data_IF_196200833266
#
_entry.id   IF_196200833266
#
_cell.length_a   1.000
_cell.length_b   1.000
_cell.length_c   1.000
_cell.angle_alpha   90.00
_cell.angle_beta   90.00
_cell.angle_gamma   90.00
#
_symmetry.space_group_name_H-M   'P 1'
#
loop_
_entity.id
_entity.type
_entity.pdbx_description
1 polymer ?
#
# COMPACT_ATOMS: atom_id res chain seq x y z
N UNK A 1 3.05 -21.94 -9.36
CA UNK A 1 3.61 -20.07 -8.80
C UNK A 1 2.80 -19.25 -7.95
N UNK A 2 2.92 -19.51 -6.96
CA UNK A 2 1.94 -18.46 -5.91
C UNK A 2 2.68 -16.76 -5.58
N UNK A 3 1.37 -16.19 -6.20
CA UNK A 3 2.01 -14.30 -6.22
C UNK A 3 0.97 -14.04 -5.22
N UNK A 4 1.52 -13.02 -4.32
CA UNK A 4 0.55 -12.11 -3.73
C UNK A 4 1.13 -10.74 -3.88
N UNK A 5 0.09 -9.63 -3.81
CA UNK A 5 -0.06 -8.46 -4.24
C UNK A 5 -0.15 -7.44 -3.09
N UNK A 6 0.11 -6.90 -2.35
CA UNK A 6 0.25 -6.28 -1.26
C UNK A 6 0.31 -4.85 -1.86
N UNK A 7 -0.83 -4.00 -1.69
CA UNK A 7 -0.90 -2.63 -2.32
C UNK A 7 -1.48 -1.79 -1.43
N UNK A 8 -1.36 -0.20 -1.10
CA UNK A 8 -1.82 0.57 -0.58
C UNK A 8 -2.61 2.00 -1.63
N UNK A 9 -3.93 1.91 -1.10
CA UNK A 9 -4.72 2.84 -2.61
C UNK A 9 -5.19 4.15 -1.80
N UNK A 10 -5.18 5.34 -2.34
CA UNK A 10 -5.46 6.17 -1.64
C UNK A 10 -6.96 6.85 -2.10
N UNK A 11 -6.66 6.45 -3.83
CA UNK A 11 -7.88 7.24 -4.67
C UNK A 11 -8.21 6.18 -5.71
N UNK A 12 -7.89 5.29 -5.76
CA UNK A 12 -8.14 4.08 -6.41
C UNK A 12 -6.94 3.84 -7.52
N UNK A 13 -6.42 4.36 -7.79
CA UNK A 13 -5.25 4.15 -9.13
C UNK A 13 -4.14 2.78 -9.24
N UNK A 14 -3.68 3.00 -7.38
CA UNK A 14 -3.36 1.81 -7.52
C UNK A 14 -3.96 0.38 -6.89
N UNK A 15 -5.29 0.32 -6.70
CA UNK A 15 -6.19 -0.40 -6.78
C UNK A 15 -6.01 -1.28 -7.80
N UNK A 16 -6.63 -0.17 -9.06
CA UNK A 16 -7.15 -0.95 -10.22
C UNK A 16 -5.88 -1.36 -10.77
N UNK A 17 -4.74 -1.15 -10.87
CA UNK A 17 -3.48 -1.61 -11.31
C UNK A 17 -3.00 -2.75 -10.75
N UNK A 18 -3.27 -3.44 -9.03
CA UNK A 18 -3.87 -4.06 -8.37
C UNK A 18 -4.02 -5.20 -9.38
N UNK A 19 -5.52 -4.82 -9.02
CA UNK A 19 -6.40 -5.73 -9.61
C UNK A 19 -6.25 -6.12 -11.15
N UNK A 20 -5.83 -5.36 -11.83
CA UNK A 20 -5.46 -5.52 -13.28
C UNK A 20 -4.41 -6.93 -13.23
N UNK A 21 -2.87 -6.28 -12.93
CA UNK A 21 -2.01 -7.60 -12.71
C UNK A 21 -2.51 -8.96 -12.03
N UNK A 22 -3.22 -9.10 -10.57
CA UNK A 22 -4.00 -9.84 -10.06
C UNK A 22 -4.76 -10.83 -10.72
N UNK A 23 -5.24 -10.23 -11.98
CA UNK A 23 -6.04 -11.69 -12.90
C UNK A 23 -5.19 -11.92 -13.73
N UNK A 24 -4.05 -10.65 -14.68
CA UNK A 24 -3.36 -11.66 -15.42
C UNK A 24 -2.35 -12.47 -14.76
N UNK A 25 -1.44 -12.51 -13.30
CA UNK A 25 -0.66 -13.28 -12.68
C UNK A 25 -1.59 -14.17 -12.10
N UNK A 26 -2.79 -14.24 -12.04
CA UNK A 26 -3.73 -15.22 -10.78
C UNK A 26 -3.54 -14.99 -9.83
N UNK A 27 -3.37 -13.83 -9.07
CA UNK A 27 -2.09 -13.81 -7.95
C UNK A 27 -3.33 -13.31 -6.61
N UNK A 28 -2.79 -13.20 -5.64
CA UNK A 28 -4.05 -13.02 -4.07
C UNK A 28 -3.57 -11.48 -3.84
N UNK A 29 -4.68 -11.06 -3.97
CA UNK A 29 -4.77 -9.31 -3.59
C UNK A 29 -4.74 -9.13 -2.17
N UNK A 30 -4.16 -8.38 -1.21
CA UNK A 30 -3.98 -7.82 0.00
C UNK A 30 -4.27 -6.47 -0.34
N UNK A 31 -4.83 -5.85 0.17
CA UNK A 31 -5.10 -4.10 0.52
C UNK A 31 -4.55 -3.92 1.85
N UNK A 32 -3.77 -2.97 1.97
CA UNK A 32 -3.29 -2.20 2.83
C UNK A 32 -4.18 -0.98 3.45
N UNK A 33 -4.59 -1.59 4.31
CA UNK A 33 -5.57 -0.68 5.12
C UNK A 33 -4.66 0.61 6.05
N UNK A 34 -4.86 1.91 6.02
CA UNK A 34 -4.18 2.82 6.92
C UNK A 34 -5.03 3.43 7.44
N UNK A 35 -5.02 3.24 9.26
CA UNK A 35 -5.80 3.44 9.97
C UNK A 35 -5.94 4.96 10.13
N UNK A 36 -5.38 5.65 10.01
CA UNK A 36 -4.99 7.30 9.41
C UNK A 36 -5.83 7.88 8.94
N UNK A 37 -6.83 8.56 9.50
CA UNK A 37 -7.68 9.57 7.99
C UNK A 37 -6.78 10.42 7.17
N UNK A 38 -7.14 9.88 5.94
CA UNK A 38 -6.31 10.81 5.19
C UNK A 38 -6.81 12.20 3.70
N UNK A 39 -8.79 11.88 4.25
CA UNK A 39 -9.47 12.58 3.29
C UNK A 39 -9.41 13.99 3.75
N UNK A 40 -9.27 15.10 2.14
CA UNK A 40 -9.86 16.58 2.56
C UNK A 40 -8.09 16.62 2.22
N UNK A 41 -8.32 18.38 2.42
CA UNK A 41 -7.15 19.20 1.87
C UNK A 41 -6.04 18.46 3.34
N UNK A 42 -6.74 18.89 4.63
CA UNK A 42 -5.59 18.43 6.04
C UNK A 42 -4.96 17.35 5.49
N UNK A 43 -5.68 16.34 5.47
CA UNK A 43 -5.57 15.06 5.07
C UNK A 43 -4.45 14.56 3.86
N UNK A 44 -4.68 15.44 3.21
CA UNK A 44 -3.55 15.75 1.71
C UNK A 44 -2.12 16.33 2.85
N UNK A 45 -1.91 17.32 3.11
CA UNK A 45 -0.91 17.91 3.88
C UNK A 45 -0.05 17.26 4.54
N UNK A 46 -1.16 16.67 5.72
CA UNK A 46 -0.37 15.65 6.27
C UNK A 46 0.14 14.25 6.01
N UNK A 47 -0.30 13.40 5.11
CA UNK A 47 0.26 12.79 3.50
C UNK A 47 1.75 13.15 3.68
N UNK A 48 1.64 14.75 2.32
CA UNK A 48 2.88 14.43 2.18
C UNK A 48 4.03 14.93 3.03
N UNK A 49 4.00 15.69 4.76
CA UNK A 49 4.30 15.58 5.50
C UNK A 49 5.15 14.48 5.75
N UNK A 50 3.87 13.44 6.17
CA UNK A 50 4.77 12.44 7.09
C UNK A 50 5.14 11.04 5.51
N UNK A 51 5.12 11.23 4.62
CA UNK A 51 5.84 10.64 3.48
C UNK A 51 7.21 11.34 3.20
N UNK A 52 6.87 12.54 3.20
CA UNK A 52 8.33 13.10 3.33
C UNK A 52 9.16 12.81 4.47
N UNK A 53 8.74 12.87 5.87
CA UNK A 53 9.33 12.80 7.01
C UNK A 53 9.94 10.81 7.09
N UNK A 54 9.46 10.51 6.22
CA UNK A 54 8.72 9.03 6.75
C UNK A 54 8.48 8.64 8.20
N UNK A 55 7.34 9.10 8.23
CA UNK A 55 6.72 9.28 9.56
C UNK A 55 6.03 7.94 9.57
N UNK A 56 5.46 7.01 10.45
CA UNK A 56 4.93 5.98 9.99
C UNK A 56 3.70 5.92 10.48
N UNK A 57 2.53 4.91 10.51
CA UNK A 57 1.16 4.76 10.24
C UNK A 57 0.99 3.44 10.80
N UNK A 58 -0.35 3.57 11.39
CA UNK A 58 -0.63 2.64 11.92
C UNK A 58 -1.25 1.41 10.83
N UNK A 59 -1.59 0.43 10.54
CA UNK A 59 -2.15 -0.89 9.48
C UNK A 59 -2.92 -1.73 9.84
N UNK A 60 -4.22 -1.67 9.22
CA UNK A 60 -5.16 -2.94 9.77
C UNK A 60 -4.12 -4.83 9.82
N UNK A 61 -4.64 -5.35 10.45
CA UNK A 61 -3.69 -6.81 10.16
C UNK A 61 -3.81 -7.02 9.35
N UNK A 62 -2.71 -7.34 8.78
CA UNK A 62 -2.80 -8.23 7.40
C UNK A 62 -3.29 -9.58 7.21
N UNK A 63 -3.63 -10.36 6.24
CA UNK A 63 -4.33 -11.49 6.63
C UNK A 63 -3.26 -13.20 5.73
N UNK A 64 -2.56 -12.39 4.56
CA UNK A 64 -2.05 -13.23 3.91
C UNK A 64 -0.43 -13.45 4.39
N UNK A 65 0.04 -14.91 5.09
CA UNK A 65 1.26 -14.59 5.32
C UNK A 65 2.43 -14.61 4.02
N UNK A 66 2.92 -13.41 3.76
CA UNK A 66 4.13 -13.38 2.56
C UNK A 66 5.11 -14.59 2.19
N UNK A 67 5.18 -15.13 3.84
CA UNK A 67 6.35 -16.09 2.84
C UNK A 67 5.33 -18.02 2.60
N UNK A 68 4.42 -17.55 2.58
CA UNK A 68 3.62 -18.89 1.82
C UNK A 68 3.66 -18.67 0.38
N UNK A 69 4.32 -16.99 -0.33
CA UNK A 69 4.25 -17.24 -1.45
C UNK A 69 5.56 -16.89 -2.47
N UNK A 70 5.77 -17.53 -3.80
CA UNK A 70 7.15 -17.47 -4.66
C UNK A 70 7.32 -15.74 -4.20
N UNK A 71 6.38 -14.92 -5.03
CA UNK A 71 6.69 -13.91 -5.46
C UNK A 71 5.70 -12.83 -4.36
N UNK A 72 6.19 -11.60 -4.13
CA UNK A 72 5.28 -10.58 -3.10
C UNK A 72 5.65 -9.54 -4.09
N UNK A 73 4.54 -8.90 -4.83
CA UNK A 73 4.37 -7.56 -5.71
C UNK A 73 3.78 -6.89 -4.26
N UNK A 74 4.77 -5.35 -3.67
CA UNK A 74 4.02 -4.20 -2.87
C UNK A 74 3.97 -2.99 -3.93
N UNK A 75 2.92 -2.69 -3.51
CA UNK A 75 2.34 -1.33 -4.31
C UNK A 75 1.96 0.02 -3.82
N UNK A 76 2.20 1.03 -4.05
CA UNK A 76 1.83 2.30 -3.26
C UNK A 76 1.91 3.56 -4.12
N UNK A 77 1.35 4.75 -3.65
CA UNK A 77 1.02 5.85 -4.28
C UNK A 77 2.86 6.66 -3.79
N UNK A 78 3.42 7.39 -4.41
CA UNK A 78 4.43 8.36 -4.43
C UNK A 78 4.31 9.68 -3.57
N UNK A 79 4.25 9.94 -2.35
CA UNK A 79 3.78 10.88 -1.60
C UNK A 79 5.36 11.56 -1.56
N UNK A 80 5.02 13.04 -1.33
CA UNK A 80 5.90 13.78 -0.88
C UNK A 80 7.45 13.80 -1.72
N UNK A 81 7.33 13.88 -3.06
CA UNK A 81 7.89 13.97 -4.18
C UNK A 81 8.22 12.46 -4.50
N UNK A 82 9.39 11.83 -3.77
CA UNK A 82 9.56 10.70 -4.40
C UNK A 82 9.73 9.38 -2.82
N UNK A 83 9.07 9.65 -1.38
CA UNK A 83 8.23 8.96 -0.65
C UNK A 83 7.51 7.94 -1.06
N UNK A 84 7.69 6.99 -0.48
CA UNK A 84 6.68 5.54 -0.40
C UNK A 84 5.46 6.37 0.41
N UNK A 85 4.60 6.04 0.32
CA UNK A 85 3.55 5.81 1.25
C UNK A 85 3.82 5.51 2.59
N UNK A 86 2.99 6.28 4.03
CA UNK A 86 3.36 5.31 5.07
C UNK A 86 2.81 4.23 4.88
N UNK A 87 1.76 3.76 4.96
CA UNK A 87 0.66 2.33 4.82
C UNK A 87 1.92 1.45 4.26
N UNK A 88 2.25 1.55 2.69
CA UNK A 88 3.01 0.86 2.22
C UNK A 88 4.69 0.33 2.83
N UNK A 89 5.13 1.26 3.50
CA UNK A 89 6.62 1.43 4.16
C UNK A 89 6.13 0.62 5.18
N UNK A 90 4.96 0.66 6.17
CA UNK A 90 4.73 0.01 7.13
C UNK A 90 4.79 -1.28 7.06
N UNK A 91 3.92 -1.81 6.25
CA UNK A 91 3.80 -3.24 5.44
C UNK A 91 5.26 -4.02 5.74
N UNK A 92 6.31 -3.40 5.35
CA UNK A 92 7.34 -4.07 5.33
C UNK A 92 8.56 -4.18 6.31
N UNK A 93 8.32 -3.46 7.73
CA UNK A 93 8.72 -3.53 8.92
C UNK A 93 8.27 -4.31 9.91
#
# INVERSE_FOLDING_TARGET
>A
MKVLIAFYSKTGTTRKLAGMLGKELQADLEEIIDKKKRSGIIGWLISGRDGMKHIPTEIELVKNNPADYDIVLIGGPLWGFKGTAPATRTYLV
#
